data_IF_533511447542
#
_entry.id   IF_533511447542
#
_cell.length_a   1.000
_cell.length_b   1.000
_cell.length_c   1.000
_cell.angle_alpha   90.00
_cell.angle_beta   90.00
_cell.angle_gamma   90.00
#
_symmetry.space_group_name_H-M   'P 1'
#
loop_
_entity.id
_entity.type
_entity.pdbx_description
1 polymer ?
#
# COMPACT_ATOMS: atom_id res chain seq x y z
N UNK A 1 -7.35 -5.42 12.75
CA UNK A 1 -7.26 -4.21 12.68
C UNK A 1 -6.26 -3.02 13.19
N UNK A 2 -5.79 -3.09 14.48
CA UNK A 2 -4.96 -2.21 15.21
C UNK A 2 -3.91 -1.29 13.78
N UNK A 3 -3.57 -1.88 13.41
CA UNK A 3 -2.97 -1.59 11.79
C UNK A 3 -3.09 -0.80 10.89
N UNK A 4 -4.44 -0.96 10.55
CA UNK A 4 -5.49 -0.39 9.73
C UNK A 4 -5.64 0.93 10.21
N UNK A 5 -6.44 1.12 11.81
CA UNK A 5 -6.51 2.17 12.42
C UNK A 5 -5.34 3.28 12.53
N UNK A 6 -4.33 2.98 12.64
CA UNK A 6 -2.74 3.51 13.10
C UNK A 6 -2.26 3.88 11.21
N UNK A 7 -2.95 3.47 10.37
CA UNK A 7 -2.51 4.47 9.07
C UNK A 7 -3.16 4.85 8.71
N UNK A 8 -4.81 4.70 8.80
CA UNK A 8 -5.58 5.61 8.66
C UNK A 8 -5.40 7.32 9.55
N UNK A 9 -5.33 6.79 10.76
CA UNK A 9 -4.56 8.24 12.16
C UNK A 9 -3.37 8.62 11.32
N UNK A 10 -2.26 8.04 10.90
CA UNK A 10 -1.19 8.51 10.46
C UNK A 10 -1.19 9.12 8.62
N UNK A 11 -2.44 9.19 8.08
CA UNK A 11 -2.65 9.30 6.63
C UNK A 11 -3.57 10.34 6.67
N UNK A 12 -4.00 10.93 8.24
CA UNK A 12 -5.62 11.81 8.09
C UNK A 12 -6.60 11.30 7.18
N UNK A 13 -7.13 10.01 7.71
CA UNK A 13 -7.95 9.67 6.48
C UNK A 13 -9.04 9.17 7.03
N UNK A 14 -10.58 9.44 7.09
CA UNK A 14 -11.47 8.65 7.67
C UNK A 14 -11.94 7.51 6.50
N UNK A 15 -12.36 6.48 7.09
CA UNK A 15 -12.83 4.80 6.87
C UNK A 15 -13.47 5.13 5.07
N UNK A 16 -14.78 6.54 5.56
CA UNK A 16 -15.19 6.71 3.99
C UNK A 16 -14.26 7.19 3.02
N UNK A 17 -13.24 7.78 3.58
CA UNK A 17 -12.31 8.54 2.12
C UNK A 17 -11.81 7.42 0.82
N UNK A 18 -11.43 5.71 1.74
CA UNK A 18 -11.15 5.34 1.16
C UNK A 18 -11.68 4.60 -0.04
N UNK A 19 -11.39 4.88 -1.24
CA UNK A 19 -11.43 4.46 -2.55
C UNK A 19 -11.93 2.89 -2.71
N UNK A 20 -10.72 2.48 -2.60
CA UNK A 20 -10.82 1.33 -3.25
C UNK A 20 -9.73 0.28 -2.32
N UNK A 21 -10.18 -1.09 -1.91
CA UNK A 21 -9.26 -1.79 -0.96
C UNK A 21 -8.91 -2.73 -2.14
N UNK A 22 -7.07 -3.18 -1.81
CA UNK A 22 -6.48 -3.91 -3.12
C UNK A 22 -5.78 -5.30 -2.11
N UNK A 23 -6.46 -6.15 -1.77
CA UNK A 23 -5.86 -7.07 -1.18
C UNK A 23 -4.75 -8.34 -1.99
N UNK A 24 -3.68 -8.06 -1.25
CA UNK A 24 -2.21 -8.76 -1.73
C UNK A 24 -1.66 -9.68 -1.23
N UNK A 25 -1.02 -10.33 -1.04
CA UNK A 25 -0.79 -11.69 -0.63
C UNK A 25 -1.73 -12.82 -0.41
N UNK A 26 -0.85 -14.44 -0.72
CA UNK A 26 -1.78 -15.31 -0.84
C UNK A 26 -2.71 -15.48 0.64
N UNK A 27 -2.60 -14.96 1.81
CA UNK A 27 -3.62 -14.98 2.72
C UNK A 27 -4.18 -14.34 3.00
N UNK A 28 -4.53 -13.39 1.99
CA UNK A 28 -5.78 -12.65 1.66
C UNK A 28 -6.84 -12.93 1.30
N UNK A 29 -6.61 -14.66 0.23
CA UNK A 29 -7.24 -15.76 0.12
C UNK A 29 -8.29 -16.45 1.01
N UNK A 30 -8.08 -16.03 2.24
CA UNK A 30 -9.18 -16.76 3.40
C UNK A 30 -10.22 -15.75 3.25
N UNK A 31 -11.36 -16.81 3.34
CA UNK A 31 -12.53 -15.86 3.49
C UNK A 31 -13.01 -14.82 4.45
N UNK A 32 -12.48 -15.39 5.79
CA UNK A 32 -12.75 -14.12 6.88
C UNK A 32 -11.51 -13.46 6.59
N UNK A 33 -10.82 -13.06 6.08
CA UNK A 33 -9.86 -11.81 5.97
C UNK A 33 -10.55 -11.07 5.21
N UNK A 34 -11.23 -11.31 4.06
CA UNK A 34 -12.11 -10.85 3.13
C UNK A 34 -13.60 -9.84 4.12
N UNK A 35 -14.34 -11.00 5.02
CA UNK A 35 -15.19 -10.07 5.79
C UNK A 35 -14.90 -9.66 6.78
N UNK A 36 -13.34 -9.47 7.08
CA UNK A 36 -12.92 -8.56 8.31
C UNK A 36 -12.81 -7.34 7.35
N UNK A 37 -12.32 -7.13 6.21
CA UNK A 37 -11.97 -5.84 5.44
C UNK A 37 -13.25 -5.37 5.36
N UNK A 38 -14.39 -5.92 4.46
CA UNK A 38 -15.78 -5.56 4.29
C UNK A 38 -16.20 -4.84 5.68
N UNK A 39 -16.57 -5.58 6.84
CA UNK A 39 -16.86 -5.40 7.92
C UNK A 39 -15.93 -3.91 8.54
N UNK A 40 -14.92 -3.20 8.24
CA UNK A 40 -14.15 -2.52 9.06
C UNK A 40 -14.72 -1.20 7.65
N UNK A 41 -15.31 -1.42 6.58
CA UNK A 41 -15.01 -0.53 6.07
C UNK A 41 -16.32 -0.02 5.19
N UNK A 42 -17.38 -0.23 6.38
CA UNK A 42 -18.64 -0.21 5.91
C UNK A 42 -19.48 -0.87 4.80
N UNK A 43 -18.87 -1.81 4.26
CA UNK A 43 -19.10 -3.19 3.86
C UNK A 43 -18.78 -2.91 2.24
N UNK A 44 -17.81 -2.41 2.23
CA UNK A 44 -17.11 -1.90 1.26
C UNK A 44 -16.69 -3.19 0.45
N UNK A 45 -16.22 -3.88 -0.75
CA UNK A 45 -15.82 -4.99 -1.47
C UNK A 45 -14.69 -4.58 -1.45
N UNK A 46 -13.66 -6.06 -1.19
CA UNK A 46 -12.41 -5.67 -1.63
C UNK A 46 -12.17 -5.94 -3.06
N UNK A 47 -10.96 -5.20 -4.05
CA UNK A 47 -11.05 -5.84 -5.28
C UNK A 47 -10.43 -7.12 -5.53
N UNK A 48 -11.13 -7.52 -6.56
CA UNK A 48 -10.87 -9.34 -7.52
C UNK A 48 -10.12 -8.99 -8.50
N UNK A 49 -9.59 -7.90 -9.30
CA UNK A 49 -9.37 -7.68 -10.19
C UNK A 49 -7.89 -7.72 -10.43
N UNK A 50 -6.97 -8.11 -9.42
CA UNK A 50 -5.69 -8.14 -9.35
C UNK A 50 -5.38 -9.76 -8.51
N UNK A 51 -4.19 -10.70 -9.39
CA UNK A 51 -3.87 -11.55 -8.99
C UNK A 51 -3.15 -11.67 -7.46
N UNK A 52 -3.23 -11.77 -6.18
CA UNK A 52 -2.98 -11.32 -5.00
C UNK A 52 -1.40 -12.05 -5.19
N UNK A 53 -0.97 -12.97 -5.57
CA UNK A 53 0.16 -13.27 -5.76
C UNK A 53 1.40 -12.89 -6.18
N UNK A 54 0.96 -12.15 -7.54
CA UNK A 54 1.61 -11.65 -8.67
C UNK A 54 1.91 -10.33 -8.39
N UNK A 55 0.95 -9.56 -8.35
CA UNK A 55 0.85 -8.25 -8.30
C UNK A 55 2.09 -7.46 -7.81
N UNK A 56 2.74 -7.92 -6.56
CA UNK A 56 4.04 -7.43 -5.88
C UNK A 56 5.22 -7.36 -6.80
N UNK A 57 4.89 -8.38 -7.89
CA UNK A 57 6.02 -8.50 -8.62
C UNK A 57 6.06 -8.12 -10.12
N UNK A 58 4.86 -7.63 -10.60
CA UNK A 58 4.12 -6.61 -11.45
C UNK A 58 5.00 -5.13 -11.26
N UNK A 59 5.02 -4.45 -9.74
CA UNK A 59 4.84 -3.39 -9.97
C UNK A 59 6.76 -3.08 -9.80
N UNK A 60 7.66 -3.39 -9.36
CA UNK A 60 8.82 -3.51 -9.78
C UNK A 60 9.05 -3.51 -10.65
N UNK A 61 9.01 -4.82 -11.74
CA UNK A 61 8.72 -4.93 -13.26
C UNK A 61 8.80 -3.70 -14.17
N UNK A 62 7.44 -2.87 -13.78
CA UNK A 62 7.19 -2.15 -14.14
C UNK A 62 8.17 -0.55 -14.16
N UNK A 63 8.49 -0.35 -12.77
CA UNK A 63 9.75 0.59 -12.47
C UNK A 63 11.09 0.27 -12.87
N UNK A 64 11.31 -1.05 -13.65
CA UNK A 64 12.77 -0.99 -14.04
C UNK A 64 12.40 -1.18 -15.53
N UNK A 65 11.22 -1.07 -16.19
CA UNK A 65 11.06 -0.69 -17.37
C UNK A 65 10.97 0.53 -17.67
N UNK A 66 10.75 1.43 -16.72
CA UNK A 66 10.62 3.24 -16.65
C UNK A 66 12.15 3.56 -16.78
N UNK A 67 13.04 3.02 -15.75
CA UNK A 67 14.39 3.01 -15.31
C UNK A 67 15.46 2.79 -16.29
N UNK A 68 15.14 1.96 -17.05
CA UNK A 68 15.96 0.99 -18.08
C UNK A 68 15.73 1.75 -19.54
N UNK A 69 14.81 2.71 -19.73
CA UNK A 69 14.29 2.92 -20.70
C UNK A 69 13.88 2.26 -21.97
N UNK A 70 13.85 1.23 -21.22
CA UNK A 70 13.60 -0.16 -22.33
C UNK A 70 12.19 0.03 -23.14
N UNK A 71 11.33 0.80 -22.58
CA UNK A 71 9.57 0.55 -23.04
C UNK A 71 9.62 1.54 -24.39
N UNK A 72 9.01 1.02 -25.34
CA UNK A 72 8.47 1.44 -26.47
C UNK A 72 7.79 2.96 -26.37
N UNK A 73 7.28 3.51 -27.81
CA UNK A 73 6.45 4.72 -27.71
C UNK A 73 5.19 5.09 -26.55
N UNK A 74 4.97 3.33 -26.44
CA UNK A 74 3.63 3.45 -25.35
C UNK A 74 3.82 4.18 -24.01
N UNK A 75 5.10 4.09 -23.70
CA UNK A 75 5.52 4.19 -22.19
C UNK A 75 6.14 6.03 -21.71
N UNK A 76 6.83 6.59 -23.09
CA UNK A 76 7.43 7.33 -23.07
C UNK A 76 6.34 8.77 -22.30
N UNK A 77 5.26 8.74 -22.68
CA UNK A 77 3.92 9.88 -22.24
C UNK A 77 3.95 9.11 -20.61
N UNK A 78 3.83 7.95 -20.04
CA UNK A 78 3.47 7.69 -18.43
C UNK A 78 4.58 7.90 -17.58
N UNK A 79 3.91 9.50 -17.45
CA UNK A 79 4.78 10.34 -15.91
C UNK A 79 4.73 9.12 -15.33
N UNK A 80 5.06 8.41 -14.22
CA UNK A 80 5.18 7.78 -12.66
C UNK A 80 6.32 7.92 -12.18
N UNK A 81 5.28 9.07 -11.19
CA UNK A 81 6.27 9.69 -10.12
C UNK A 81 6.49 9.03 -9.17
N UNK A 82 6.67 8.19 -8.13
CA UNK A 82 6.98 7.04 -6.95
C UNK A 82 7.10 7.85 -5.59
N UNK A 83 6.45 8.21 -4.93
CA UNK A 83 7.21 9.10 -3.69
C UNK A 83 6.68 7.85 -2.55
N UNK A 84 7.92 7.54 -2.16
CA UNK A 84 7.99 6.72 -0.38
C UNK A 84 8.54 7.28 0.64
N UNK A 85 7.86 6.92 1.74
CA UNK A 85 7.98 7.53 2.91
C UNK A 85 9.13 6.76 4.27
N UNK A 86 9.08 6.69 5.00
CA UNK A 86 10.46 5.85 6.10
C UNK A 86 8.94 5.36 7.16
N UNK A 87 9.19 3.92 6.78
CA UNK A 87 7.98 3.63 8.27
C UNK A 87 8.57 3.57 9.29
N UNK A 88 9.69 3.82 9.88
CA UNK A 88 9.84 4.55 11.52
C UNK A 88 9.91 5.42 11.33
N UNK A 89 9.58 6.54 12.77
CA UNK A 89 10.74 7.73 13.42
C UNK A 89 11.92 7.49 13.75
N UNK A 90 12.51 8.64 13.25
CA UNK A 90 13.98 8.73 13.19
C UNK A 90 14.36 9.24 14.48
N UNK A 91 15.56 8.91 15.51
CA UNK A 91 15.99 9.92 16.10
C UNK A 91 16.96 9.21 16.93
N UNK A 92 17.12 10.37 18.13
CA UNK A 92 18.73 10.28 18.67
C UNK A 92 18.48 9.97 20.40
N UNK A 93 19.28 9.36 21.28
CA UNK A 93 18.85 9.40 22.16
C UNK A 93 20.15 10.57 22.75
N UNK A 94 19.23 11.41 23.76
CA UNK A 94 20.15 12.56 24.50
C UNK A 94 19.98 12.13 26.04
N UNK A 95 21.08 12.91 26.28
CA UNK A 95 21.47 13.07 28.27
C UNK A 95 20.18 12.80 29.01
N UNK A 96 19.86 11.74 29.48
CA UNK A 96 18.64 11.68 30.21
C UNK A 96 17.57 10.08 29.48
N UNK A 97 18.03 9.70 28.89
CA UNK A 97 17.89 8.30 27.93
C UNK A 97 16.78 8.91 27.23
N UNK A 98 15.80 10.05 26.95
CA UNK A 98 15.23 10.16 26.04
C UNK A 98 15.69 10.31 24.48
N UNK A 99 14.45 9.80 24.03
CA UNK A 99 14.30 9.97 22.11
C UNK A 99 13.86 11.00 21.96
N UNK A 100 14.27 11.49 21.16
CA UNK A 100 13.86 12.84 20.33
C UNK A 100 14.37 12.59 18.79
#
# INVERSE_FOLDING_TARGET
MGQLKKANEGAGLEKNQIDEIVPVGGSTRISKVHQLLKDNFDGKEPNKGVNPDEVVAYGPAIQDGIFSGADGDETKDIDIQLLVVTAFTHGIETVGGVMT
#
